data_IF_765624983786
#
_entry.id   IF_765624983786
#
_cell.length_a   1.000
_cell.length_b   1.000
_cell.length_c   1.000
_cell.angle_alpha   90.00
_cell.angle_beta   90.00
_cell.angle_gamma   90.00
#
_symmetry.space_group_name_H-M   'P 1'
#
loop_
_entity.id
_entity.type
_entity.pdbx_description
1 polymer ?
#
# COMPACT_ATOMS: atom_id res chain seq x y z
N UNK A 1 30.75 6.81 12.06
CA UNK A 1 30.57 7.62 11.19
C UNK A 1 29.02 7.66 10.98
N UNK A 2 28.44 8.28 10.22
CA UNK A 2 27.20 8.55 9.72
C UNK A 2 26.97 7.88 8.10
N UNK A 3 26.12 6.89 8.22
CA UNK A 3 25.72 6.64 6.87
C UNK A 3 25.28 7.71 5.77
N UNK A 4 25.85 7.88 4.23
CA UNK A 4 24.77 8.76 3.48
C UNK A 4 23.86 8.50 3.03
N UNK A 5 23.05 9.29 2.73
CA UNK A 5 21.53 8.69 2.18
C UNK A 5 21.47 8.04 0.59
N UNK A 6 22.40 8.54 0.28
CA UNK A 6 22.98 7.36 -1.03
C UNK A 6 23.27 6.25 -1.20
N UNK A 7 24.26 6.18 0.02
CA UNK A 7 24.63 4.53 0.65
C UNK A 7 23.13 3.95 1.12
N UNK A 8 22.07 4.12 1.96
CA UNK A 8 21.33 3.74 2.10
C UNK A 8 20.63 3.37 1.08
N UNK A 9 20.42 3.93 0.19
CA UNK A 9 19.80 3.66 -1.12
C UNK A 9 20.02 2.38 -1.81
N UNK A 10 21.31 2.34 -2.00
CA UNK A 10 22.02 1.75 -2.48
C UNK A 10 21.95 -0.06 -1.36
N UNK A 11 21.73 0.48 -0.50
CA UNK A 11 21.39 -1.01 0.10
C UNK A 11 20.04 -1.54 0.13
N UNK A 12 19.07 -0.39 0.15
CA UNK A 12 17.66 -0.26 0.40
C UNK A 12 17.10 -1.59 -0.93
N UNK A 13 17.67 -1.22 -2.13
CA UNK A 13 17.86 -1.67 -3.59
C UNK A 13 18.36 -2.67 -3.17
N UNK A 14 19.88 -2.91 -2.92
CA UNK A 14 19.90 -4.41 -2.76
C UNK A 14 19.10 -5.10 -1.73
N UNK A 15 18.63 -4.97 -0.72
CA UNK A 15 17.68 -5.58 -0.01
C UNK A 15 16.51 -6.00 -0.68
N UNK A 16 16.33 -5.09 -1.23
CA UNK A 16 14.59 -6.00 -2.03
C UNK A 16 15.23 -6.74 -3.69
N UNK A 17 16.62 -6.75 -3.81
CA UNK A 17 16.30 -7.33 -5.19
C UNK A 17 16.80 -9.05 -4.33
N UNK A 18 16.66 -9.23 -3.34
CA UNK A 18 16.66 -10.40 -2.37
C UNK A 18 15.83 -10.95 -1.80
N UNK A 19 14.67 -10.13 -1.42
CA UNK A 19 13.34 -10.66 -1.19
C UNK A 19 12.22 -9.84 -2.23
N UNK A 20 11.10 -9.99 -2.60
CA UNK A 20 9.89 -10.10 -2.89
C UNK A 20 9.59 -8.82 -2.29
N UNK A 21 9.27 -8.86 -0.87
CA UNK A 21 8.63 -8.28 -0.06
C UNK A 21 9.08 -7.50 1.28
N UNK A 22 9.83 -6.17 1.75
CA UNK A 22 10.80 -5.97 2.23
C UNK A 22 9.85 -4.72 3.23
N UNK A 23 10.05 -5.13 4.58
CA UNK A 23 9.15 -3.86 5.58
C UNK A 23 10.98 -2.61 6.26
N UNK A 24 10.56 -1.94 6.67
CA UNK A 24 11.42 -0.85 7.24
C UNK A 24 12.34 -1.31 8.26
N UNK A 25 11.77 -2.66 8.86
CA UNK A 25 12.58 -3.78 9.69
C UNK A 25 13.59 -4.27 9.07
N UNK A 26 13.49 -4.88 8.04
CA UNK A 26 14.38 -5.94 7.19
C UNK A 26 15.36 -4.63 6.78
N UNK A 27 14.89 -3.42 6.01
CA UNK A 27 16.00 -2.65 5.54
C UNK A 27 16.85 -2.26 6.49
N UNK A 28 16.75 -2.21 7.86
CA UNK A 28 16.96 -1.82 9.15
C UNK A 28 17.82 -2.91 9.07
N UNK A 29 17.40 -4.30 9.46
CA UNK A 29 18.46 -5.30 9.53
C UNK A 29 19.84 -5.42 8.55
N UNK A 30 19.36 -4.84 7.45
CA UNK A 30 19.94 -5.25 5.94
C UNK A 30 21.55 -4.13 6.05
N UNK A 31 20.78 -2.92 6.22
CA UNK A 31 21.82 -1.61 6.79
C UNK A 31 22.80 -2.45 7.88
N UNK A 32 22.23 -2.55 8.79
CA UNK A 32 23.31 -2.67 10.18
C UNK A 32 24.58 -4.46 9.19
N UNK A 33 23.69 -5.08 8.63
CA UNK A 33 24.41 -6.19 8.63
C UNK A 33 25.66 -5.93 7.24
N UNK A 34 25.34 -4.67 6.34
CA UNK A 34 26.08 -4.52 5.30
C UNK A 34 26.97 -3.53 5.85
N UNK A 35 26.76 -2.43 6.40
CA UNK A 35 27.13 -1.73 7.06
C UNK A 35 27.48 -0.87 8.60
N UNK A 36 28.64 -1.00 9.07
CA UNK A 36 28.77 -0.60 10.46
C UNK A 36 28.92 0.78 10.48
N UNK A 37 27.87 1.61 10.00
CA UNK A 37 27.27 2.85 10.25
C UNK A 37 25.92 2.97 10.65
N UNK A 38 25.47 3.46 11.84
CA UNK A 38 23.96 3.47 11.96
C UNK A 38 23.28 4.79 10.91
N UNK A 39 22.20 4.19 10.88
CA UNK A 39 21.33 4.93 10.35
C UNK A 39 19.77 5.08 10.85
N UNK A 40 19.22 6.71 10.97
CA UNK A 40 18.42 7.52 11.83
C UNK A 40 16.98 6.81 11.36
N UNK A 41 16.20 6.88 11.83
CA UNK A 41 14.39 6.68 11.43
C UNK A 41 13.99 7.63 10.06
N UNK A 42 14.81 8.63 10.16
CA UNK A 42 14.34 10.03 9.25
C UNK A 42 15.53 10.00 8.21
N UNK A 43 16.26 9.14 8.41
CA UNK A 43 17.33 8.90 6.70
C UNK A 43 16.99 7.31 6.12
N UNK A 44 16.62 6.52 6.80
CA UNK A 44 15.51 5.48 5.96
C UNK A 44 14.07 5.83 5.30
N UNK A 45 13.10 6.47 6.30
CA UNK A 45 12.14 7.22 5.67
C UNK A 45 12.27 8.39 4.57
N UNK A 46 13.53 8.83 4.75
CA UNK A 46 13.72 9.83 3.82
C UNK A 46 14.69 9.22 1.86
N UNK A 47 15.08 7.73 2.18
CA UNK A 47 15.67 7.24 1.52
C UNK A 47 14.34 6.38 0.67
N UNK A 48 13.42 5.79 1.74
CA UNK A 48 12.31 4.80 1.19
C UNK A 48 11.77 5.93 0.19
N UNK A 49 10.94 7.15 0.53
CA UNK A 49 10.43 7.96 -0.68
C UNK A 49 11.21 8.27 -1.48
N UNK A 50 11.94 8.14 -1.55
CA UNK A 50 13.11 8.67 -2.92
C UNK A 50 13.06 7.59 -3.78
N UNK A 51 13.61 6.49 -3.41
CA UNK A 51 13.57 5.17 -4.19
C UNK A 51 11.86 5.02 -4.49
N UNK A 52 10.78 4.97 -4.29
CA UNK A 52 9.42 5.23 -4.37
C UNK A 52 9.22 6.11 -5.54
N UNK A 53 9.65 7.97 -4.93
CA UNK A 53 9.13 8.76 -5.98
C UNK A 53 10.26 8.17 -7.14
N UNK A 54 10.90 7.82 -7.27
CA UNK A 54 12.04 7.22 -9.02
C UNK A 54 11.17 5.80 -9.55
N UNK A 55 10.44 5.40 -8.73
CA UNK A 55 10.08 4.00 -9.01
C UNK A 55 11.10 2.57 -8.90
N UNK A 56 12.10 3.12 -7.99
CA UNK A 56 13.23 2.39 -7.73
C UNK A 56 13.28 1.52 -6.65
N UNK A 57 11.85 1.76 -5.94
CA UNK A 57 10.90 0.77 -4.90
C UNK A 57 9.32 0.97 -5.26
N UNK A 58 8.51 -0.47 -5.37
CA UNK A 58 7.30 0.13 -5.52
C UNK A 58 6.65 -0.31 -3.85
N UNK A 59 5.54 0.59 -3.70
CA UNK A 59 5.12 0.06 -2.25
C UNK A 59 3.70 -0.61 -2.18
N UNK A 60 3.92 -1.83 -1.77
CA UNK A 60 2.81 -3.15 -2.62
C UNK A 60 1.78 -2.44 -1.18
N UNK A 61 1.81 -2.23 0.09
CA UNK A 61 0.78 -1.81 1.29
C UNK A 61 1.99 -1.15 2.33
N UNK A 62 0.90 -0.80 3.58
CA UNK A 62 1.20 0.39 4.48
C UNK A 62 3.03 -0.75 5.21
N UNK A 63 3.77 0.05 4.99
CA UNK A 63 4.96 -0.55 5.56
C UNK A 63 5.39 -1.92 4.56
N UNK A 64 4.93 -1.80 3.33
CA UNK A 64 5.60 -3.08 2.77
C UNK A 64 5.96 -2.76 1.22
N UNK A 65 6.81 -2.89 1.11
CA UNK A 65 8.08 -2.53 0.00
C UNK A 65 8.72 -3.41 -1.14
N UNK A 66 8.27 -3.25 -2.38
CA UNK A 66 9.29 -4.71 -3.34
C UNK A 66 10.17 -3.52 -4.12
N UNK A 67 10.81 -4.65 -4.73
CA UNK A 67 11.74 -3.85 -5.81
C UNK A 67 10.92 -3.31 -7.33
N UNK A 68 11.64 -2.14 -7.86
CA UNK A 68 10.79 -1.66 -8.79
C UNK A 68 12.27 -1.11 -9.81
N UNK A 69 11.09 -1.46 -11.24
CA UNK A 69 12.22 -1.59 -12.09
C UNK A 69 12.78 -0.19 -12.62
N UNK A 70 12.34 1.07 -11.71
CA UNK A 70 12.49 2.17 -11.95
C UNK A 70 11.52 2.88 -13.17
N UNK A 71 10.84 2.32 -14.17
CA UNK A 71 9.80 2.16 -14.85
C UNK A 71 8.41 3.31 -14.77
N UNK A 72 8.38 3.23 -13.24
CA UNK A 72 7.48 3.65 -12.43
C UNK A 72 7.22 5.22 -12.46
N UNK A 73 5.95 5.49 -14.05
CA UNK A 73 5.71 6.59 -14.14
C UNK A 73 4.65 7.03 -13.08
N UNK A 74 4.96 7.64 -11.99
CA UNK A 74 3.55 7.98 -11.35
C UNK A 74 2.40 8.45 -12.11
N UNK A 75 1.27 7.75 -12.39
CA UNK A 75 0.16 8.79 -12.64
C UNK A 75 0.02 9.49 -11.51
N UNK A 76 -0.10 11.02 -11.25
CA UNK A 76 -0.32 11.40 -10.12
C UNK A 76 -1.59 11.63 -9.87
N UNK A 77 -2.01 10.51 -8.49
CA UNK A 77 -2.99 11.08 -7.72
C UNK A 77 -2.12 11.86 -6.69
N UNK A 78 -2.15 13.64 -7.19
CA UNK A 78 -1.46 14.52 -6.01
C UNK A 78 -2.64 14.00 -4.48
N UNK A 79 -2.02 13.75 -3.40
CA UNK A 79 -2.32 13.58 -2.38
C UNK A 79 -1.80 14.09 -1.52
N UNK A 80 -2.47 15.91 -1.63
CA UNK A 80 -1.59 16.82 -0.55
C UNK A 80 -0.93 16.16 0.55
N UNK A 81 0.27 16.46 1.16
CA UNK A 81 0.60 16.41 2.39
C UNK A 81 -0.06 17.86 3.32
N UNK A 82 -0.96 16.78 3.94
CA UNK A 82 -1.50 17.48 5.09
C UNK A 82 -2.57 16.63 5.73
N UNK A 83 -3.54 15.40 5.20
CA UNK A 83 -4.36 14.79 5.58
C UNK A 83 -4.09 13.52 6.38
N UNK A 84 -4.34 13.23 7.36
CA UNK A 84 -4.49 11.69 7.23
C UNK A 84 -4.33 10.89 6.27
N UNK A 85 -2.94 10.15 6.23
CA UNK A 85 -2.68 9.10 5.29
C UNK A 85 -3.53 7.91 5.38
N UNK A 86 -3.96 7.79 6.87
CA UNK A 86 -4.69 6.59 7.14
C UNK A 86 -6.34 6.37 6.40
N UNK A 87 -6.65 7.90 6.77
CA UNK A 87 -8.17 7.77 6.31
C UNK A 87 -8.43 7.97 4.71
N UNK A 88 -7.53 8.29 3.72
CA UNK A 88 -7.16 8.46 2.92
C UNK A 88 -6.99 6.54 2.34
N UNK A 89 -6.13 6.22 2.70
CA UNK A 89 -5.84 4.85 2.56
C UNK A 89 -6.91 3.64 2.94
N UNK A 90 -7.18 4.38 3.85
CA UNK A 90 -8.80 3.34 4.30
C UNK A 90 -9.98 3.48 2.63
N UNK A 91 -9.98 5.10 2.92
CA UNK A 91 -11.18 4.98 1.95
C UNK A 91 -10.89 4.39 0.43
N UNK A 92 -9.56 4.50 0.02
CA UNK A 92 -9.18 4.16 -0.92
C UNK A 92 -9.18 2.65 -0.98
N UNK A 93 -8.88 1.84 0.10
CA UNK A 93 -8.87 0.88 0.11
C UNK A 93 -10.37 -0.38 0.08
N UNK A 94 -11.41 0.39 0.80
CA UNK A 94 -12.27 0.26 1.05
C UNK A 94 -13.69 0.82 -0.51
N UNK A 95 -12.63 1.60 -1.31
CA UNK A 95 -13.84 1.82 -2.72
C UNK A 95 -13.40 1.04 -3.42
N UNK A 96 -11.57 0.50 -3.57
CA UNK A 96 -11.60 -1.07 -4.35
C UNK A 96 -12.05 -2.35 -3.97
N UNK A 97 -12.23 -2.35 -2.70
CA UNK A 97 -12.77 -3.74 -2.51
C UNK A 97 -13.99 -3.64 -2.52
N UNK A 98 -14.93 -2.62 -2.98
CA UNK A 98 -16.05 -2.41 -3.30
C UNK A 98 -16.51 -3.02 -4.12
N UNK A 99 -15.60 -2.38 -5.29
CA UNK A 99 -15.41 -2.81 -6.52
C UNK A 99 -15.72 -3.96 -7.17
N UNK A 100 -14.43 -4.71 -6.30
CA UNK A 100 -14.45 -6.37 -6.17
C UNK A 100 -15.73 -7.02 -6.07
N UNK A 101 -16.05 -6.53 -4.71
CA UNK A 101 -17.31 -7.50 -4.68
C UNK A 101 -18.17 -7.30 -5.52
N UNK A 102 -18.47 -6.11 -6.15
CA UNK A 102 -19.48 -5.82 -7.01
C UNK A 102 -19.66 -6.05 -8.05
N UNK A 103 -18.15 -6.86 -8.85
CA UNK A 103 -18.21 -7.37 -10.15
C UNK A 103 -18.68 -9.11 -9.90
N UNK A 104 -18.03 -9.48 -8.22
CA UNK A 104 -18.69 -10.97 -8.22
C UNK A 104 -20.05 -10.56 -8.32
N UNK A 105 -20.52 -10.17 -7.72
CA UNK A 105 -22.06 -10.02 -7.19
C UNK A 105 -22.94 -9.78 -8.47
N UNK A 106 -22.22 -9.29 -9.51
CA UNK A 106 -22.90 -9.33 -11.20
C UNK A 106 -22.28 -10.54 -11.95
N UNK A 107 -22.06 -10.80 -11.63
CA UNK A 107 -21.11 -12.06 -12.02
C UNK A 107 -22.16 -13.11 -11.79
N UNK A 108 -22.71 -13.68 -10.57
CA UNK A 108 -23.63 -14.48 -10.39
C UNK A 108 -24.88 -14.85 -10.86
N UNK A 109 -25.36 -16.12 -11.35
CA UNK A 109 -26.69 -16.16 -11.88
C UNK A 109 -27.63 -16.43 -10.58
N UNK A 110 -28.03 -15.98 -10.55
CA UNK A 110 -29.25 -15.25 -9.27
C UNK A 110 -30.15 -16.56 -9.28
N UNK A 111 -30.67 -16.59 -10.91
CA UNK A 111 -31.41 -17.87 -10.61
C UNK A 111 -31.44 -19.48 -10.41
N UNK A 112 -30.17 -19.52 -10.01
CA UNK A 112 -29.29 -20.97 -10.15
C UNK A 112 -28.62 -20.74 -8.61
N UNK A 113 -29.37 -20.28 -7.54
CA UNK A 113 -28.51 -20.20 -6.28
C UNK A 113 -29.44 -20.58 -4.96
N UNK A 114 -28.59 -21.63 -4.29
CA UNK A 114 -29.32 -21.46 -3.12
C UNK A 114 -29.42 -20.98 -2.36
N UNK A 115 -30.75 -21.12 -0.86
CA UNK A 115 -30.72 -20.18 -0.21
C UNK A 115 -30.02 -20.10 0.97
N UNK A 116 -29.00 -20.63 1.23
CA UNK A 116 -27.45 -20.30 1.54
C UNK A 116 -26.40 -19.36 0.66
N UNK A 117 -26.63 -19.25 -0.64
CA UNK A 117 -25.86 -18.55 -0.86
C UNK A 117 -26.44 -16.92 -1.37
N UNK A 118 -27.87 -17.36 -1.32
CA UNK A 118 -28.51 -15.66 -1.27
C UNK A 118 -28.46 -15.63 -0.04
N UNK A 119 -28.73 -15.47 1.07
CA UNK A 119 -28.71 -15.29 2.30
C UNK A 119 -27.11 -14.69 2.70
N UNK A 120 -25.48 -15.01 1.99
CA UNK A 120 -24.54 -14.41 1.41
C UNK A 120 -24.50 -13.38 1.02
N UNK A 121 -25.39 -13.31 -0.36
CA UNK A 121 -25.66 -12.44 -1.62
C UNK A 121 -26.00 -11.29 -0.64
N UNK A 122 -26.99 -11.28 0.35
CA UNK A 122 -27.51 -10.29 1.02
C UNK A 122 -26.19 -9.66 2.44
N UNK A 123 -26.10 -10.27 2.22
CA UNK A 123 -24.88 -10.14 3.65
C UNK A 123 -24.15 -9.19 2.90
N UNK A 124 -23.23 -9.73 1.66
CA UNK A 124 -22.43 -8.90 0.90
C UNK A 124 -22.90 -7.56 0.57
N UNK A 125 -23.69 -7.69 0.29
CA UNK A 125 -24.56 -6.18 -0.36
C UNK A 125 -24.50 -5.58 0.63
N UNK A 126 -24.86 -5.40 2.03
CA UNK A 126 -24.54 -5.08 3.30
C UNK A 126 -23.24 -4.13 3.00
N UNK A 127 -22.19 -5.25 3.31
CA UNK A 127 -20.58 -4.98 3.95
C UNK A 127 -20.49 -3.35 2.90
N UNK A 128 -20.87 -3.95 0.99
CA UNK A 128 -20.16 -2.61 0.09
C UNK A 128 -21.06 -1.52 0.85
N UNK A 129 -22.32 -1.43 0.99
CA UNK A 129 -23.00 -0.47 1.56
C UNK A 129 -22.10 0.52 2.59
N UNK A 130 -21.98 -0.31 3.76
CA UNK A 130 -21.36 -0.28 5.04
C UNK A 130 -20.18 0.63 4.51
N UNK A 131 -19.32 0.53 3.77
CA UNK A 131 -17.65 0.26 3.16
C UNK A 131 -17.57 2.13 2.06
N UNK A 132 -19.11 2.11 1.24
CA UNK A 132 -18.93 3.45 0.59
C UNK A 132 -19.18 4.21 1.46
N UNK A 133 -20.29 3.91 2.46
CA UNK A 133 -21.31 5.19 3.47
C UNK A 133 -19.62 5.53 4.06
N UNK A 134 -19.08 4.57 5.05
CA UNK A 134 -17.77 5.07 5.38
C UNK A 134 -16.41 5.42 4.75
N UNK A 135 -16.40 5.18 3.24
CA UNK A 135 -15.02 5.80 2.46
C UNK A 135 -15.87 7.67 1.80
N UNK A 136 -17.42 7.20 1.61
CA UNK A 136 -18.25 8.71 1.66
C UNK A 136 -17.64 9.82 2.92
N UNK A 137 -18.22 9.50 3.99
CA UNK A 137 -17.99 10.30 4.96
C UNK A 137 -16.64 11.04 5.12
N UNK A 138 -15.68 9.89 4.93
CA UNK A 138 -14.25 10.15 4.59
C UNK A 138 -13.78 11.33 4.20
N UNK A 139 -14.47 11.22 2.69
CA UNK A 139 -14.58 12.47 1.94
C UNK A 139 -15.18 14.02 2.47
N UNK A 140 -16.48 13.85 3.02
CA UNK A 140 -16.93 14.48 3.01
C UNK A 140 -17.31 15.89 4.25
N UNK A 141 -16.47 15.10 5.41
CA UNK A 141 -15.72 15.91 6.63
C UNK A 141 -14.53 16.49 6.21
N UNK A 142 -13.73 17.16 4.97
CA UNK A 142 -13.06 17.91 4.62
C UNK A 142 -13.60 19.33 4.04
#
# INVERSE_FOLDING_TARGET
MKISTEEIKELLKECAAQMEECRPQDFRQYIRLHSDKDCTDGQLAGAIRQLAEKGELIKIERGIYAKGDGTYSIRKKTVGYGESSFAIDIADCFADTAKRLELIVESVDVLNMGEADFSLLGEIRKIKEDMETISSGIYKNK
#
